data_IF_902780369176
#
_entry.id   IF_902780369176
#
_cell.length_a   1.000
_cell.length_b   1.000
_cell.length_c   1.000
_cell.angle_alpha   90.00
_cell.angle_beta   90.00
_cell.angle_gamma   90.00
#
_symmetry.space_group_name_H-M   'P 1'
#
loop_
_entity.id
_entity.type
_entity.pdbx_description
1 polymer ?
#
# COMPACT_ATOMS: atom_id res chain seq x y z
N UNK A 1 -19.30 -0.39 32.25
CA UNK A 1 -18.58 0.85 31.64
C UNK A 1 -17.65 0.20 30.07
N UNK A 2 -18.08 0.87 29.41
CA UNK A 2 -17.48 0.91 27.91
C UNK A 2 -16.16 0.69 27.95
N UNK A 3 -15.00 0.14 27.31
CA UNK A 3 -13.71 0.30 27.47
C UNK A 3 -13.45 0.65 25.81
N UNK A 4 -12.24 1.92 25.87
CA UNK A 4 -12.21 2.69 24.72
C UNK A 4 -11.11 1.87 23.94
N UNK A 5 -11.13 1.05 22.77
CA UNK A 5 -10.61 -0.27 22.28
C UNK A 5 -9.56 0.35 21.75
N UNK A 6 -8.73 1.58 21.40
CA UNK A 6 -7.74 1.84 20.99
C UNK A 6 -6.67 1.96 22.15
N UNK A 7 -5.11 1.36 22.19
CA UNK A 7 -4.08 2.00 22.79
C UNK A 7 -3.44 3.11 22.18
N UNK A 8 -3.58 4.67 22.96
CA UNK A 8 -3.34 5.96 22.58
C UNK A 8 -2.48 6.18 23.23
N UNK A 9 -1.97 5.46 24.40
CA UNK A 9 -0.55 5.15 25.18
C UNK A 9 0.60 4.70 24.59
N UNK A 10 0.85 3.30 24.34
CA UNK A 10 1.86 2.74 23.58
C UNK A 10 2.87 2.61 24.56
N UNK A 11 4.20 2.96 24.03
CA UNK A 11 5.22 2.75 24.98
C UNK A 11 5.56 4.25 25.99
N UNK A 12 4.46 5.08 25.55
CA UNK A 12 4.85 6.56 26.27
C UNK A 12 6.07 7.39 26.19
N UNK A 13 7.09 7.74 27.26
CA UNK A 13 8.15 8.33 27.26
C UNK A 13 9.22 7.55 27.53
N UNK A 14 8.72 6.18 27.46
CA UNK A 14 9.76 5.00 27.56
C UNK A 14 9.77 3.70 27.01
N UNK A 15 10.14 3.96 26.15
CA UNK A 15 10.63 3.05 25.16
C UNK A 15 11.83 2.01 25.79
N UNK A 16 11.42 0.50 25.25
CA UNK A 16 12.76 -0.45 25.03
C UNK A 16 13.66 0.17 24.13
N UNK A 17 15.23 -0.15 24.86
CA UNK A 17 16.30 -0.46 23.91
C UNK A 17 16.10 -1.50 22.49
N UNK A 18 15.84 -1.60 21.39
CA UNK A 18 15.76 -2.25 20.66
C UNK A 18 16.76 -3.65 20.11
N UNK A 19 18.03 -3.38 21.07
CA UNK A 19 18.84 -4.36 21.29
C UNK A 19 19.27 -4.75 20.02
N UNK A 20 19.55 -3.95 18.71
CA UNK A 20 19.89 -4.34 17.11
C UNK A 20 20.99 -5.38 17.25
N UNK A 21 21.40 -6.03 16.25
CA UNK A 21 22.83 -6.78 16.01
C UNK A 21 23.63 -6.20 16.13
N UNK A 22 24.53 -6.35 16.13
CA UNK A 22 25.90 -5.77 15.85
C UNK A 22 26.34 -4.18 16.95
N UNK A 23 24.86 -3.59 17.78
CA UNK A 23 25.04 -2.33 18.60
C UNK A 23 24.59 -1.06 17.15
N UNK A 24 24.10 -1.46 16.11
CA UNK A 24 23.49 -0.93 15.34
C UNK A 24 22.58 0.45 15.79
N UNK A 25 22.85 1.88 15.02
CA UNK A 25 21.81 2.79 15.98
C UNK A 25 20.31 2.73 15.06
N UNK A 26 20.49 2.21 14.12
CA UNK A 26 19.17 2.06 13.37
C UNK A 26 18.81 0.90 12.52
N UNK A 27 17.88 0.24 12.28
CA UNK A 27 17.19 -0.87 11.63
C UNK A 27 16.61 -0.25 10.30
N UNK A 28 16.99 -0.28 9.18
CA UNK A 28 16.36 -0.09 8.01
C UNK A 28 16.04 -1.48 7.56
N UNK A 29 14.45 -0.39 7.13
CA UNK A 29 13.74 -2.03 6.13
C UNK A 29 13.18 -1.70 5.00
N UNK A 30 13.52 -2.22 4.15
CA UNK A 30 13.32 -2.15 2.66
C UNK A 30 11.80 -2.67 2.27
N UNK A 31 10.54 -2.44 2.16
CA UNK A 31 9.43 -3.14 1.60
C UNK A 31 9.48 -2.82 0.14
N UNK A 32 8.63 -4.15 -0.42
CA UNK A 32 8.75 -3.71 -2.05
C UNK A 32 6.95 -4.32 -1.63
N UNK A 33 6.25 -3.63 -2.40
CA UNK A 33 4.77 -3.88 -2.58
C UNK A 33 4.41 -4.79 -3.85
N UNK A 34 3.91 -5.69 -4.44
CA UNK A 34 3.16 -6.61 -5.58
C UNK A 34 1.61 -6.45 -5.52
N UNK A 35 1.21 -5.18 -5.85
CA UNK A 35 -0.40 -5.17 -5.63
C UNK A 35 -0.57 -5.23 -7.42
N UNK A 36 0.05 -5.15 -8.23
CA UNK A 36 -0.53 -4.98 -9.80
C UNK A 36 -1.00 -6.22 -10.28
N UNK A 37 -2.18 -6.30 -10.52
CA UNK A 37 -3.10 -7.50 -10.97
C UNK A 37 -3.90 -7.93 -9.75
N UNK A 38 -3.81 -7.17 -8.85
CA UNK A 38 -5.14 -7.04 -7.60
C UNK A 38 -5.53 -5.98 -7.39
N UNK A 39 -5.73 -5.07 -8.16
CA UNK A 39 -5.97 -3.71 -7.66
C UNK A 39 -7.61 -3.79 -7.98
N UNK A 40 -8.09 -2.86 -7.78
CA UNK A 40 -9.70 -2.77 -8.07
C UNK A 40 -10.34 -2.77 -10.00
N UNK A 41 -10.88 -3.45 -10.34
CA UNK A 41 -11.08 -4.12 -11.65
C UNK A 41 -12.37 -4.65 -11.51
N UNK A 42 -13.42 -4.05 -12.15
CA UNK A 42 -14.70 -4.97 -12.85
C UNK A 42 -14.52 -6.37 -13.23
N UNK A 43 -13.23 -6.66 -14.05
CA UNK A 43 -12.44 -7.97 -14.42
C UNK A 43 -12.50 -8.99 -13.24
N UNK A 44 -12.11 -8.46 -11.88
CA UNK A 44 -12.31 -8.73 -10.37
C UNK A 44 -12.98 -9.21 -9.74
N UNK A 45 -14.30 -8.54 -10.75
CA UNK A 45 -15.85 -9.04 -10.00
C UNK A 45 -16.21 -7.36 -8.74
N UNK A 46 -15.37 -6.27 -9.00
CA UNK A 46 -15.16 -5.27 -8.20
C UNK A 46 -16.67 -4.11 -8.68
N UNK A 47 -16.88 -3.14 -7.86
CA UNK A 47 -18.26 -2.56 -8.57
C UNK A 47 -17.38 -1.37 -9.48
N UNK A 48 -16.36 -0.89 -9.35
CA UNK A 48 -15.62 -0.03 -10.04
C UNK A 48 -13.89 -0.09 -10.29
N UNK A 49 -13.45 0.79 -11.31
CA UNK A 49 -12.24 0.43 -11.28
C UNK A 49 -11.63 1.03 -10.30
N UNK A 50 -9.95 1.37 -10.00
CA UNK A 50 -9.12 1.43 -9.08
C UNK A 50 -8.91 3.39 -9.74
N UNK A 51 -8.45 3.89 -8.22
CA UNK A 51 -8.50 5.28 -7.79
C UNK A 51 -7.54 5.27 -7.44
N UNK A 52 -6.42 4.83 -6.59
CA UNK A 52 -5.41 5.06 -5.91
C UNK A 52 -3.86 4.45 -6.57
N UNK A 53 -3.26 5.33 -5.71
CA UNK A 53 -1.89 5.29 -6.25
C UNK A 53 -1.52 5.12 -7.24
N UNK A 54 -1.58 5.86 -8.13
CA UNK A 54 -1.01 6.20 -9.90
C UNK A 54 -0.85 7.77 -10.48
N UNK A 55 -0.39 7.56 -11.27
CA UNK A 55 -0.05 9.11 -12.01
C UNK A 55 -1.33 9.92 -11.99
N UNK A 56 -2.32 9.32 -12.13
CA UNK A 56 -3.54 9.98 -12.36
C UNK A 56 -4.06 10.23 -10.91
N UNK A 57 -3.80 11.30 -10.44
CA UNK A 57 -3.84 12.61 -9.00
C UNK A 57 -5.18 12.57 -8.96
N UNK A 58 -6.39 12.44 -8.23
CA UNK A 58 -7.28 12.63 -7.77
C UNK A 58 -8.10 11.92 -9.30
N UNK A 59 -7.91 10.41 -9.37
CA UNK A 59 -8.63 9.55 -9.60
C UNK A 59 -9.85 9.53 -9.57
N UNK A 60 -10.85 9.60 -10.24
CA UNK A 60 -12.10 8.85 -9.47
C UNK A 60 -12.53 7.22 -9.91
N UNK A 61 -12.98 6.16 -8.99
CA UNK A 61 -13.49 4.84 -9.70
C UNK A 61 -14.10 4.88 -10.44
N UNK A 62 -14.44 4.70 -11.49
CA UNK A 62 -15.35 4.64 -12.39
C UNK A 62 -16.62 3.58 -12.53
N UNK A 63 -17.93 3.15 -11.81
CA UNK A 63 -18.43 2.49 -11.58
C UNK A 63 -19.14 1.62 -12.67
N UNK A 64 -18.72 0.39 -12.75
CA UNK A 64 -19.08 -0.72 -13.85
C UNK A 64 -18.70 -0.53 -15.11
N UNK A 65 -17.48 0.15 -14.51
CA UNK A 65 -16.73 0.04 -15.99
C UNK A 65 -15.06 -0.17 -15.77
N UNK A 66 -14.57 -0.22 -16.90
CA UNK A 66 -13.15 -0.34 -16.97
C UNK A 66 -12.01 0.92 -16.98
N UNK A 67 -11.23 1.26 -16.35
CA UNK A 67 -10.40 2.31 -16.47
C UNK A 67 -9.14 2.04 -16.87
N UNK A 68 -8.89 1.95 -18.26
CA UNK A 68 -7.85 1.58 -19.13
C UNK A 68 -6.68 2.52 -19.01
N UNK A 69 -6.25 3.45 -18.70
CA UNK A 69 -5.12 4.12 -18.51
C UNK A 69 -5.06 3.56 -16.89
N UNK A 70 -5.27 3.62 -16.29
CA UNK A 70 -5.12 3.39 -14.54
C UNK A 70 -4.27 1.57 -14.83
N UNK A 71 -5.40 1.40 -15.56
CA UNK A 71 -5.10 -0.64 -15.94
C UNK A 71 -3.28 -0.56 -16.45
N UNK A 72 -3.17 0.28 -17.33
CA UNK A 72 -2.10 0.46 -18.23
C UNK A 72 -0.42 0.81 -17.22
N UNK A 73 -1.24 1.82 -16.22
CA UNK A 73 -0.23 2.25 -15.32
C UNK A 73 0.23 0.92 -13.77
N UNK A 74 -0.67 0.31 -13.47
CA UNK A 74 -1.00 -0.38 -12.75
C UNK A 74 0.23 -2.03 -13.45
N UNK A 75 -0.02 -2.04 -15.20
CA UNK A 75 0.52 -3.52 -15.51
C UNK A 75 2.07 -2.84 -15.66
N UNK A 76 2.43 -1.37 -15.56
CA UNK A 76 3.50 -1.14 -16.04
C UNK A 76 4.74 -1.82 -14.59
N UNK A 77 3.70 -1.80 -13.16
CA UNK A 77 4.59 -2.09 -11.87
C UNK A 77 4.90 -3.58 -12.34
N UNK A 78 3.89 -4.58 -12.50
CA UNK A 78 4.15 -5.66 -12.93
C UNK A 78 5.22 -6.63 -14.15
N UNK A 79 4.93 -5.36 -15.00
CA UNK A 79 5.91 -5.66 -16.59
C UNK A 79 7.69 -5.31 -16.44
N UNK A 80 7.72 -4.20 -15.56
CA UNK A 80 8.89 -3.17 -15.99
C UNK A 80 9.45 -2.56 -14.44
N UNK A 81 8.37 -2.39 -13.71
CA UNK A 81 8.98 -1.97 -12.72
C UNK A 81 9.52 -2.34 -11.61
N UNK A 82 8.89 -3.91 -11.36
CA UNK A 82 9.30 -5.06 -9.95
C UNK A 82 10.66 -5.40 -10.88
N UNK A 83 10.92 -5.70 -11.80
CA UNK A 83 12.50 -5.98 -12.68
C UNK A 83 13.30 -5.31 -12.70
N UNK A 84 13.12 -3.73 -12.18
CA UNK A 84 14.09 -2.90 -12.17
C UNK A 84 14.59 -2.86 -11.18
N UNK A 85 13.52 -2.62 -9.88
CA UNK A 85 13.87 -2.90 -8.94
C UNK A 85 14.99 -3.87 -7.67
#
# INVERSE_FOLDING_TARGET
>A
MTRYPRDLRGYGPSTPDPKWPNNAKIAVQFVINYEEGGENNVLHGDAASEAFLSEIVGAAAWPGQRHWNMESIYEYGARAGFWRL
#
